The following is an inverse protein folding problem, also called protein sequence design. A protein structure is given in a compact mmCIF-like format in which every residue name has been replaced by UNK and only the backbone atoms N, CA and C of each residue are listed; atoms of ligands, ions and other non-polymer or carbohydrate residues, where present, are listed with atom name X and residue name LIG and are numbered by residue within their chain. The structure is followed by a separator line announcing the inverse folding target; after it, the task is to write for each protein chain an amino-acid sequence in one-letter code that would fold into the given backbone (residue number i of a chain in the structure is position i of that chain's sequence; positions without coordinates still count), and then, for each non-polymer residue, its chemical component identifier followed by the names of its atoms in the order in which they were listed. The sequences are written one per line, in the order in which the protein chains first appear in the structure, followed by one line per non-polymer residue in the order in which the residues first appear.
data_IF_868572108957
#
_entry.id   IF_868572108957
#
_cell.length_a   1.000
_cell.length_b   1.000
_cell.length_c   1.000
_cell.angle_alpha   90.00
_cell.angle_beta   90.00
_cell.angle_gamma   90.00
#
_symmetry.space_group_name_H-M   'P 1'
#
loop_
_entity.id
_entity.type
_entity.pdbx_description
1 polymer ?
#
# COMPACT_ATOMS: atom_id res chain seq x y z
N UNK A 1 1.08 -2.78 24.36
CA UNK A 1 0.31 -1.28 24.23
C UNK A 1 -0.25 -1.52 22.31
N UNK A 2 -1.31 -0.91 22.05
CA UNK A 2 -1.72 -1.28 20.59
C UNK A 2 -0.62 -0.29 19.70
N UNK A 3 0.05 -1.60 18.52
CA UNK A 3 0.60 -1.20 18.17
C UNK A 3 0.46 0.34 17.35
N UNK A 4 1.15 1.52 17.38
CA UNK A 4 0.77 2.45 16.63
C UNK A 4 1.28 2.06 15.08
N UNK A 5 0.54 0.95 14.66
CA UNK A 5 0.27 0.59 13.17
C UNK A 5 0.67 1.73 12.09
N UNK A 6 1.60 2.06 11.49
CA UNK A 6 1.86 2.43 10.09
C UNK A 6 0.81 2.34 9.47
N UNK A 7 0.19 3.40 9.11
CA UNK A 7 -1.12 3.49 8.17
C UNK A 7 -1.09 2.83 6.69
N UNK A 8 -1.02 1.35 6.47
CA UNK A 8 -0.39 0.87 5.14
C UNK A 8 -1.74 0.15 4.59
N UNK A 9 -1.86 0.63 3.17
CA UNK A 9 -2.84 -0.16 2.17
C UNK A 9 -2.17 -1.31 1.33
N UNK A 10 -3.04 -2.46 1.70
CA UNK A 10 -2.77 -3.44 0.75
C UNK A 10 -3.39 -3.32 -0.62
N UNK A 11 -2.32 -3.24 -1.41
CA UNK A 11 -3.37 -2.77 -3.04
C UNK A 11 -3.13 -3.88 -3.86
N UNK A 12 -3.55 -4.81 -4.53
CA UNK A 12 -3.04 -5.90 -5.25
C UNK A 12 -2.44 -5.26 -6.27
N UNK A 13 -1.50 -6.39 -6.72
CA UNK A 13 -0.55 -5.90 -7.95
C UNK A 13 -0.85 -6.01 -8.85
N UNK A 14 -2.41 -5.97 -9.18
CA UNK A 14 -3.15 -6.39 -10.77
C UNK A 14 -4.21 -5.90 -10.44
N UNK A 15 -5.17 -5.12 -11.28
CA UNK A 15 -6.64 -5.47 -10.98
C UNK A 15 -7.29 -6.41 -11.92
N UNK A 16 -6.32 -7.61 -12.44
CA UNK A 16 -7.01 -8.50 -12.95
C UNK A 16 -7.67 -9.37 -11.96
N UNK A 17 -7.04 -9.59 -10.57
CA UNK A 17 -7.36 -10.89 -9.78
C UNK A 17 -8.95 -10.35 -9.66
N UNK A 18 -9.92 -11.26 -9.30
CA UNK A 18 -11.16 -11.27 -9.17
C UNK A 18 -11.80 -10.05 -8.45
N UNK A 19 -11.50 -10.59 -7.35
CA UNK A 19 -11.85 -9.50 -5.81
C UNK A 19 -11.23 -7.93 -5.92
N UNK A 20 -10.34 -7.35 -6.74
CA UNK A 20 -9.48 -6.22 -6.73
C UNK A 20 -10.20 -4.84 -6.29
N UNK A 21 -11.11 -4.91 -6.90
CA UNK A 21 -12.53 -3.47 -6.96
C UNK A 21 -12.81 -3.62 -5.27
N UNK A 22 -13.20 -4.84 -4.52
CA UNK A 22 -14.09 -5.05 -3.22
C UNK A 22 -12.83 -4.76 -2.25
N UNK A 23 -11.55 -5.42 -2.42
CA UNK A 23 -10.59 -5.46 -1.61
C UNK A 23 -10.19 -4.07 -1.67
N UNK A 24 -10.02 -3.29 -2.54
CA UNK A 24 -9.54 -1.75 -2.70
C UNK A 24 -10.86 -1.16 -1.78
N UNK A 25 -11.93 -1.26 -2.14
CA UNK A 25 -12.91 -0.52 -1.76
C UNK A 25 -13.24 -0.64 -0.36
N UNK A 26 -12.92 -2.06 0.71
CA UNK A 26 -12.78 -1.78 1.44
C UNK A 26 -11.88 -1.48 2.43
N UNK A 27 -10.48 -1.78 1.60
CA UNK A 27 -9.09 -0.78 2.09
C UNK A 27 -9.37 1.21 2.66
N UNK A 28 -10.11 1.30 1.46
CA UNK A 28 -10.16 2.38 1.30
C UNK A 28 -11.46 3.08 2.18
N UNK A 29 -12.45 2.04 2.28
CA UNK A 29 -13.13 2.56 3.95
C UNK A 29 -12.74 2.41 5.03
N UNK A 30 -12.15 1.13 5.57
CA UNK A 30 -11.31 0.82 6.58
C UNK A 30 -10.53 2.22 6.98
N UNK A 31 -9.56 2.55 5.95
CA UNK A 31 -9.01 4.32 6.11
C UNK A 31 -9.44 5.08 6.30
N UNK A 32 -10.90 5.56 5.87
CA UNK A 32 -11.59 6.70 6.05
C UNK A 32 -12.09 6.92 7.80
N UNK A 33 -11.77 5.66 8.19
CA UNK A 33 -12.29 5.23 10.06
C UNK A 33 -11.07 4.91 10.56
N UNK A 34 -9.90 5.37 10.25
CA UNK A 34 -8.82 4.71 10.86
C UNK A 34 -8.64 5.64 12.07
N UNK A 35 -9.26 7.07 12.33
CA UNK A 35 -9.35 8.15 13.13
C UNK A 35 -7.50 8.80 12.51
N UNK A 36 -6.35 8.06 12.12
CA UNK A 36 -5.02 8.75 12.45
C UNK A 36 -4.68 9.90 11.54
N UNK A 37 -4.62 10.83 11.65
CA UNK A 37 -3.81 12.30 11.19
C UNK A 37 -3.42 11.73 9.56
N UNK A 38 -2.35 10.90 9.02
CA UNK A 38 -1.84 10.50 8.02
C UNK A 38 -3.23 9.52 7.15
N UNK A 39 -3.99 9.17 7.78
CA UNK A 39 -5.19 8.57 6.81
C UNK A 39 -6.00 9.91 6.17
N UNK A 40 -6.12 10.82 6.68
CA UNK A 40 -6.80 11.92 5.97
C UNK A 40 -6.27 12.81 4.65
N UNK A 41 -4.36 13.00 5.18
CA UNK A 41 -3.80 13.30 4.26
C UNK A 41 -3.49 11.95 2.65
N UNK A 42 -3.29 11.11 2.87
CA UNK A 42 -3.45 9.45 2.03
C UNK A 42 -4.87 10.24 1.48
N UNK A 43 -6.01 9.91 1.88
CA UNK A 43 -7.52 9.99 1.15
C UNK A 43 -7.09 11.45 0.26
N UNK A 44 -6.76 12.69 0.89
CA UNK A 44 -7.00 13.86 0.15
C UNK A 44 -5.87 13.62 -1.28
N UNK A 45 -4.64 12.95 -1.06
CA UNK A 45 -3.72 12.88 -1.43
C UNK A 45 -4.11 11.86 -2.84
N UNK A 46 -5.20 10.78 -2.69
CA UNK A 46 -5.31 9.90 -3.57
C UNK A 46 -6.70 10.66 -4.79
N UNK A 47 -7.49 11.62 -4.22
CA UNK A 47 -8.89 12.53 -4.68
C UNK A 47 -7.98 13.10 -5.26
N UNK A 48 -6.99 14.11 -5.33
CA UNK A 48 -6.16 15.08 -6.41
C UNK A 48 -5.82 13.77 -7.47
N UNK A 49 -5.87 14.20 -9.02
CA UNK A 49 -5.47 14.29 -10.34
C UNK A 49 -3.55 14.28 -9.74
N UNK A 50 -2.87 13.48 -9.79
CA UNK A 50 -1.32 13.47 -9.47
C UNK A 50 -0.60 12.67 -10.22
N UNK A 51 1.05 13.32 -10.53
CA UNK A 51 1.96 12.61 -11.59
C UNK A 51 2.22 11.07 -10.66
N UNK A 52 1.95 10.03 -10.95
CA UNK A 52 1.93 8.56 -10.75
C UNK A 52 3.78 8.82 -10.72
N UNK A 53 4.42 8.31 -10.05
CA UNK A 53 6.27 8.21 -9.69
C UNK A 53 6.39 7.24 -9.72
N UNK A 54 6.18 6.05 -10.46
CA UNK A 54 7.15 5.11 -10.54
C UNK A 54 8.61 4.73 -10.27
N UNK A 55 8.73 4.20 -9.19
CA UNK A 55 10.52 3.96 -8.67
C UNK A 55 10.30 2.61 -8.83
N UNK A 56 11.62 2.32 -10.06
CA UNK A 56 11.99 0.53 -10.36
C UNK A 56 13.34 0.30 -9.67
N UNK A 57 13.42 -0.59 -8.96
CA UNK A 57 15.02 -1.11 -8.92
C UNK A 57 15.43 -2.11 -9.65
N UNK A 58 16.14 -1.56 -9.85
CA UNK A 58 17.23 -2.40 -11.11
C UNK A 58 17.97 -3.35 -10.37
N UNK A 59 17.37 -4.70 -10.53
CA UNK A 59 17.53 -5.77 -9.90
C UNK A 59 18.25 -6.86 -10.90
N UNK A 60 19.83 -6.89 -10.13
CA UNK A 60 21.05 -8.03 -10.93
C UNK A 60 20.02 -9.43 -11.40
N UNK A 61 20.28 -9.42 -12.29
CA UNK A 61 19.92 -11.09 -13.16
C UNK A 61 21.01 -11.76 -12.54
N UNK A 62 20.59 -12.87 -11.37
CA UNK A 62 21.26 -13.52 -10.86
C UNK A 62 20.27 -13.87 -9.67
N UNK A 63 20.63 -15.22 -8.70
CA UNK A 63 20.25 -15.92 -7.70
C UNK A 63 20.17 -14.30 -6.73
N UNK A 64 19.20 -13.52 -6.71
CA UNK A 64 19.27 -13.00 -5.31
C UNK A 64 18.91 -13.17 -4.32
N UNK A 65 20.08 -12.98 -3.31
CA UNK A 65 19.92 -13.68 -1.88
C UNK A 65 19.49 -13.37 -1.19
N UNK A 66 18.16 -14.09 -0.78
CA UNK A 66 16.46 -13.77 -0.04
C UNK A 66 17.57 -13.61 1.39
N UNK A 67 17.58 -12.36 1.87
CA UNK A 67 18.42 -11.97 2.94
C UNK A 67 17.56 -12.32 3.62
N UNK A 68 17.95 -13.45 4.90
CA UNK A 68 17.21 -13.67 5.84
C UNK A 68 16.66 -12.90 6.83
N UNK A 69 15.23 -12.49 7.16
CA UNK A 69 15.53 -11.86 8.21
C UNK A 69 15.67 -12.29 9.74
N UNK A 70 17.09 -12.15 10.22
CA UNK A 70 17.00 -12.27 11.41
C UNK A 70 15.95 -11.87 12.83
N UNK A 71 15.16 -12.61 13.16
CA UNK A 71 14.28 -11.86 14.38
C UNK A 71 15.27 -11.42 15.31
#
# INVERSE_FOLDING_TARGET
GPAAGVTSLLVPVSRAFPDSDDLLGEALHALSRSGTPAAREILLSLAVPSDEIRWERDMPTGPGATATWTA
#
